data_IF_837865948375
#
_entry.id   IF_837865948375
#
_cell.length_a   1.000
_cell.length_b   1.000
_cell.length_c   1.000
_cell.angle_alpha   90.00
_cell.angle_beta   90.00
_cell.angle_gamma   90.00
#
_symmetry.space_group_name_H-M   'P 1'
#
loop_
_entity.id
_entity.type
_entity.pdbx_description
1 polymer ?
#
# COMPACT_ATOMS: atom_id res chain seq x y z
N UNK A 1 -25.01 -2.48 4.22
CA UNK A 1 -23.68 -2.43 4.58
C UNK A 1 -23.41 -1.08 3.68
N UNK A 2 -23.01 0.43 3.88
CA UNK A 2 -22.87 0.95 2.91
C UNK A 2 -21.34 0.85 2.71
N UNK A 3 -21.28 0.48 1.21
CA UNK A 3 -19.33 0.41 0.65
C UNK A 3 -19.62 2.06 0.40
N UNK A 4 -18.02 2.24 0.51
CA UNK A 4 -17.84 4.43 -0.09
C UNK A 4 -16.78 3.56 -0.88
N UNK A 5 -16.61 4.23 -2.07
CA UNK A 5 -15.40 4.44 -2.78
C UNK A 5 -14.43 5.34 -2.44
N UNK A 6 -13.36 4.90 -2.30
CA UNK A 6 -12.42 6.73 -2.44
C UNK A 6 -12.08 6.75 -3.68
N UNK A 7 -12.47 8.08 -4.52
CA UNK A 7 -12.02 8.40 -5.93
C UNK A 7 -11.04 9.90 -5.98
N UNK A 8 -10.21 9.43 -6.62
CA UNK A 8 -9.39 10.86 -6.46
C UNK A 8 -9.31 11.04 -8.07
N UNK A 9 -9.30 12.67 -8.46
CA UNK A 9 -8.65 13.02 -9.74
C UNK A 9 -7.28 13.10 -10.01
N UNK A 10 -6.67 12.75 -10.83
CA UNK A 10 -5.40 12.40 -11.27
C UNK A 10 -4.92 13.32 -12.30
N UNK A 11 -4.08 14.41 -12.71
CA UNK A 11 -3.56 14.75 -13.54
C UNK A 11 -2.07 14.29 -14.24
N UNK A 12 -2.36 14.49 -15.67
CA UNK A 12 -1.04 14.33 -16.20
C UNK A 12 0.13 15.88 -15.76
N UNK A 13 1.52 15.39 -15.42
CA UNK A 13 2.26 16.92 -14.87
C UNK A 13 2.24 17.14 -16.06
N UNK A 14 2.16 18.49 -16.51
CA UNK A 14 2.98 19.13 -17.39
C UNK A 14 1.47 19.77 -18.63
N UNK A 15 0.15 18.92 -18.49
CA UNK A 15 -0.69 18.27 -19.19
C UNK A 15 -1.99 18.03 -18.40
N UNK A 16 -2.57 19.34 -17.53
CA UNK A 16 -3.70 19.32 -16.56
C UNK A 16 -5.01 18.62 -17.60
N UNK A 17 -5.50 19.06 -18.85
CA UNK A 17 -6.77 18.55 -19.56
C UNK A 17 -6.64 17.25 -19.72
N UNK A 18 -5.33 16.57 -19.17
CA UNK A 18 -5.11 14.69 -19.48
C UNK A 18 -5.31 14.36 -18.31
N UNK A 19 -7.17 14.55 -17.89
CA UNK A 19 -6.97 13.79 -16.38
C UNK A 19 -8.17 12.96 -16.63
N UNK A 20 -7.51 11.88 -15.35
CA UNK A 20 -8.73 10.57 -14.73
C UNK A 20 -8.96 10.46 -14.17
N UNK A 21 -10.31 10.02 -13.61
CA UNK A 21 -10.97 9.67 -12.22
C UNK A 21 -10.38 7.95 -11.92
N UNK A 22 -9.55 8.14 -10.81
CA UNK A 22 -9.16 6.90 -10.46
C UNK A 22 -9.92 6.30 -8.79
N UNK A 23 -10.80 5.67 -9.26
CA UNK A 23 -11.09 4.62 -7.41
C UNK A 23 -9.51 4.01 -6.84
N UNK A 24 -9.40 4.71 -5.29
CA UNK A 24 -8.00 4.12 -4.84
C UNK A 24 -8.71 2.39 -3.87
N UNK A 25 -8.82 1.53 -5.13
CA UNK A 25 -8.73 0.12 -4.49
C UNK A 25 -10.54 -0.54 -4.18
N UNK A 26 -10.17 -1.57 -4.12
CA UNK A 26 -12.16 -2.24 -4.39
C UNK A 26 -12.83 -1.50 -3.11
N UNK A 27 -14.28 -0.93 -3.54
CA UNK A 27 -14.88 -0.43 -2.40
C UNK A 27 -15.29 -1.67 -1.59
N UNK A 28 -15.33 -3.11 -2.10
CA UNK A 28 -15.86 -4.28 -1.69
C UNK A 28 -15.63 -4.16 -0.09
N UNK A 29 -16.16 -4.51 0.96
CA UNK A 29 -16.18 -4.61 2.09
C UNK A 29 -15.70 -3.37 3.15
N UNK A 30 -15.35 -2.36 2.70
CA UNK A 30 -14.68 -1.43 3.24
C UNK A 30 -16.06 -0.20 3.57
N UNK A 31 -15.46 -0.43 5.00
CA UNK A 31 -16.99 1.14 5.19
C UNK A 31 -16.16 2.54 5.16
N UNK A 32 -17.34 3.48 5.33
CA UNK A 32 -17.09 4.90 5.30
C UNK A 32 -15.58 5.06 6.09
N UNK A 33 -15.52 4.83 7.59
CA UNK A 33 -14.67 4.99 8.41
C UNK A 33 -13.24 4.49 7.90
N UNK A 34 -13.26 3.36 7.43
CA UNK A 34 -11.91 2.76 7.02
C UNK A 34 -11.48 4.12 6.02
N UNK A 35 -12.38 4.06 4.96
CA UNK A 35 -12.17 4.68 3.76
C UNK A 35 -11.18 6.74 4.48
N UNK A 36 -12.30 7.29 5.01
CA UNK A 36 -11.65 7.98 5.92
C UNK A 36 -10.23 7.84 6.69
N UNK A 37 -10.13 7.13 7.71
CA UNK A 37 -8.95 6.70 7.93
C UNK A 37 -7.53 6.24 6.83
N UNK A 38 -8.35 5.76 5.69
CA UNK A 38 -7.52 5.82 4.26
C UNK A 38 -6.81 7.29 3.74
N UNK A 39 -7.65 7.94 3.71
CA UNK A 39 -7.92 9.40 2.90
C UNK A 39 -6.84 10.07 4.07
N UNK A 40 -6.66 10.04 5.35
CA UNK A 40 -5.89 11.01 6.29
C UNK A 40 -4.74 10.07 6.43
N UNK A 41 -4.36 9.25 6.00
CA UNK A 41 -3.53 8.26 5.86
C UNK A 41 -2.49 9.22 4.64
N UNK A 42 -3.35 8.94 3.37
CA UNK A 42 -3.18 9.73 2.06
C UNK A 42 -3.17 11.22 2.31
N UNK A 43 -3.33 12.00 3.20
CA UNK A 43 -3.66 13.34 3.16
C UNK A 43 -2.15 13.76 4.12
N UNK A 44 -1.86 13.13 5.01
CA UNK A 44 -0.70 13.26 5.80
C UNK A 44 0.74 13.12 5.17
N UNK A 45 0.66 11.85 4.21
CA UNK A 45 1.56 11.57 3.74
C UNK A 45 2.16 12.60 2.62
N UNK A 46 0.94 13.36 1.90
CA UNK A 46 1.00 14.10 1.07
C UNK A 46 1.74 15.45 1.44
N UNK A 47 1.03 15.81 3.19
CA UNK A 47 1.42 17.13 3.27
C UNK A 47 2.43 16.99 4.44
N UNK A 48 2.94 16.15 5.56
CA UNK A 48 3.89 16.11 6.01
C UNK A 48 5.19 14.98 5.38
N UNK A 49 5.02 14.42 4.55
CA UNK A 49 5.98 13.56 4.33
C UNK A 49 5.81 12.26 4.45
N UNK A 50 6.72 11.24 4.60
CA UNK A 50 6.35 9.81 4.57
C UNK A 50 6.88 9.28 6.04
N UNK A 51 7.18 10.18 6.91
CA UNK A 51 7.24 10.02 8.48
C UNK A 51 6.29 10.45 8.98
N UNK A 52 5.56 10.55 9.73
CA UNK A 52 4.51 10.48 10.32
C UNK A 52 3.36 9.75 11.53
N UNK A 53 3.29 10.27 12.47
CA UNK A 53 3.15 9.24 13.74
C UNK A 53 1.23 8.73 13.74
N UNK A 54 0.72 8.02 14.37
CA UNK A 54 -0.60 8.00 15.09
C UNK A 54 -1.37 9.06 14.68
N UNK A 55 -1.60 9.72 14.65
CA UNK A 55 -2.10 11.41 14.45
C UNK A 55 -2.20 11.50 13.51
N UNK A 56 -1.44 11.45 12.60
CA UNK A 56 -0.71 11.73 11.48
C UNK A 56 -0.38 13.49 11.66
N UNK A 57 0.57 13.43 12.31
CA UNK A 57 1.43 14.63 12.39
C UNK A 57 3.06 14.02 12.04
N UNK A 58 3.75 15.33 11.27
CA UNK A 58 5.27 15.02 11.58
C UNK A 58 6.09 14.11 12.46
N UNK A 59 6.93 13.12 12.03
CA UNK A 59 7.76 12.68 12.52
C UNK A 59 8.99 12.35 12.42
N UNK A 60 10.28 12.75 13.09
CA UNK A 60 11.46 12.23 12.48
C UNK A 60 11.82 11.05 12.66
N UNK A 61 11.13 10.14 13.42
CA UNK A 61 11.18 8.59 12.94
C UNK A 61 10.14 8.34 11.87
N UNK A 62 10.51 6.96 11.40
CA UNK A 62 9.99 5.84 10.47
C UNK A 62 9.50 4.53 11.11
N UNK A 63 9.50 4.59 12.68
CA UNK A 63 9.10 3.50 13.52
C UNK A 63 7.29 3.16 13.58
N UNK A 64 6.68 3.73 13.49
CA UNK A 64 5.38 4.12 13.32
C UNK A 64 5.08 3.34 11.67
N UNK A 65 5.34 4.14 10.47
CA UNK A 65 5.38 3.93 9.26
C UNK A 65 5.70 1.98 9.17
N UNK A 66 7.24 2.30 9.22
CA UNK A 66 8.31 0.64 9.61
C UNK A 66 6.49 -0.48 10.09
N UNK A 67 6.26 -0.29 11.38
CA UNK A 67 5.17 -1.34 11.96
C UNK A 67 4.35 -1.19 11.18
N UNK A 68 3.55 -0.34 10.27
CA UNK A 68 2.64 -0.75 9.48
C UNK A 68 2.57 -1.36 8.23
N UNK A 69 4.09 -1.02 7.69
CA UNK A 69 4.56 -1.94 6.81
C UNK A 69 4.87 -3.52 6.86
N UNK A 70 4.91 -3.71 8.40
CA UNK A 70 5.40 -5.25 8.82
C UNK A 70 4.37 -5.84 8.46
N UNK A 71 3.20 -5.43 8.90
CA UNK A 71 1.73 -6.04 8.84
C UNK A 71 1.28 -6.35 7.42
N UNK A 72 1.76 -5.72 6.65
CA UNK A 72 1.58 -5.87 5.29
C UNK A 72 2.70 -7.44 4.15
N UNK A 73 1.86 -8.08 4.94
CA UNK A 73 2.28 -9.25 4.14
C UNK A 73 1.85 -9.98 3.01
N UNK A 74 3.14 -9.74 1.63
CA UNK A 74 2.63 -9.90 0.55
C UNK A 74 1.74 -11.62 0.43
N UNK A 75 1.18 -11.69 -0.79
CA UNK A 75 0.23 -12.91 -1.05
C UNK A 75 1.20 -14.22 -0.63
N UNK A 76 2.05 -13.91 -1.48
CA UNK A 76 3.01 -15.30 -1.30
C UNK A 76 3.94 -15.67 -0.51
N UNK A 77 3.90 -14.66 0.96
CA UNK A 77 4.54 -15.10 2.23
C UNK A 77 3.61 -15.81 3.01
N UNK A 78 1.74 -15.61 2.46
CA UNK A 78 0.81 -16.17 3.45
C UNK A 78 1.69 -17.61 3.69
N UNK A 79 2.00 -18.80 2.63
CA UNK A 79 2.34 -20.02 2.66
C UNK A 79 3.62 -19.67 3.72
N UNK A 80 4.30 -19.39 3.74
CA UNK A 80 5.05 -19.23 5.41
C UNK A 80 4.59 -18.66 6.67
N UNK A 81 3.68 -18.00 6.61
CA UNK A 81 2.73 -17.36 7.69
C UNK A 81 2.13 -18.41 8.60
N UNK A 82 1.21 -19.35 7.64
CA UNK A 82 0.18 -20.31 8.21
C UNK A 82 0.99 -21.71 8.57
N UNK A 83 2.57 -21.33 7.73
CA UNK A 83 3.30 -23.02 8.20
C UNK A 83 3.13 -22.52 9.46
N UNK A 84 4.00 -21.27 9.87
CA UNK A 84 4.17 -20.74 11.17
C UNK A 84 3.06 -21.10 12.38
N UNK A 85 1.75 -20.47 11.95
CA UNK A 85 0.82 -20.53 12.82
C UNK A 85 0.52 -21.74 13.19
N UNK A 86 0.57 -22.89 12.26
CA UNK A 86 0.10 -24.29 12.22
C UNK A 86 1.38 -25.03 13.10
N UNK A 87 2.70 -24.65 13.03
CA UNK A 87 4.02 -25.19 13.92
C UNK A 87 3.50 -24.93 15.26
N UNK A 88 3.25 -23.04 15.51
CA UNK A 88 2.51 -22.90 17.05
C UNK A 88 1.29 -23.32 17.41
N UNK A 89 0.27 -23.66 17.16
CA UNK A 89 -0.58 -24.79 17.21
C UNK A 89 -0.20 -26.03 17.84
N UNK A 90 0.55 -26.55 16.74
CA UNK A 90 1.21 -27.75 17.01
C UNK A 90 2.25 -27.86 18.44
N UNK A 91 3.00 -27.00 18.79
CA UNK A 91 4.00 -26.81 19.92
C UNK A 91 2.71 -26.51 21.25
N UNK A 92 1.90 -26.13 20.97
CA UNK A 92 0.61 -25.66 21.98
C UNK A 92 -0.39 -26.42 22.34
N UNK A 93 -0.49 -27.64 21.47
CA UNK A 93 -1.46 -28.12 21.18
C UNK A 93 -1.05 -30.51 22.39
N UNK A 94 -0.20 -29.93 23.10
CA UNK A 94 0.13 -31.23 23.91
C UNK A 94 0.34 -32.47 23.11
N UNK A 95 -0.05 -33.27 21.95
CA UNK A 95 0.20 -33.97 21.29
C UNK A 95 -1.78 -34.19 21.01
N UNK A 96 -2.59 -33.23 21.23
CA UNK A 96 -4.30 -33.14 20.85
C UNK A 96 -4.18 -33.04 19.10
N UNK A 97 -5.73 -33.27 18.87
CA UNK A 97 -5.21 -32.65 17.11
C UNK A 97 -5.69 -31.29 17.11
N UNK A 98 -4.40 -30.60 16.40
CA UNK A 98 -4.39 -29.15 16.51
C UNK A 98 -4.38 -28.62 14.48
N UNK A 99 -4.57 -29.59 14.16
CA UNK A 99 -5.57 -28.71 12.68
C UNK A 99 -6.73 -28.58 12.67
N UNK A 100 -7.65 -27.73 12.52
CA UNK A 100 -8.60 -27.51 12.29
C UNK A 100 -9.00 -28.17 10.42
N UNK A 101 -10.16 -28.38 10.29
CA UNK A 101 -10.83 -28.62 8.75
C UNK A 101 -10.10 -27.15 7.73
N UNK A 102 -10.09 -25.93 8.60
CA UNK A 102 -10.06 -24.38 8.17
C UNK A 102 -8.60 -24.08 7.96
N UNK A 103 -7.17 -24.80 9.03
CA UNK A 103 -6.35 -24.86 8.86
C UNK A 103 -5.57 -25.84 7.69
N UNK A 104 -6.32 -27.05 7.23
CA UNK A 104 -5.78 -27.75 5.96
C UNK A 104 -6.00 -27.09 4.81
N UNK A 105 -7.60 -26.47 4.45
CA UNK A 105 -7.80 -25.62 3.50
C UNK A 105 -7.10 -24.37 3.74
N UNK A 106 -6.87 -23.91 4.32
CA UNK A 106 -5.93 -22.08 3.99
C UNK A 106 -4.65 -22.96 3.97
N UNK A 107 -3.85 -23.91 4.00
CA UNK A 107 -2.66 -24.77 4.05
C UNK A 107 -2.70 -24.80 2.65
N UNK A 108 -4.00 -25.51 2.19
CA UNK A 108 -3.62 -26.40 0.66
C UNK A 108 -4.01 -25.04 0.01
N UNK A 109 -4.89 -24.24 -0.27
CA UNK A 109 -5.41 -23.26 -0.81
C UNK A 109 -3.68 -22.39 -1.03
N UNK A 110 -3.10 -22.60 -0.18
CA UNK A 110 -1.48 -21.41 -0.08
C UNK A 110 -0.77 -22.28 -0.56
N UNK A 111 -0.34 -23.44 -0.62
CA UNK A 111 0.19 -24.72 -1.39
C UNK A 111 -0.19 -24.56 -2.76
N UNK A 112 -1.23 -24.45 -3.27
CA UNK A 112 -1.74 -24.11 -4.64
C UNK A 112 -1.64 -23.04 -5.39
N UNK A 113 -1.80 -21.64 -4.54
CA UNK A 113 -1.62 -20.52 -5.27
C UNK A 113 -0.69 -19.72 -5.00
N UNK A 114 0.57 -20.67 -4.43
CA UNK A 114 1.87 -20.12 -4.39
C UNK A 114 2.81 -19.53 -5.56
N UNK A 115 2.78 -20.52 -6.72
CA UNK A 115 3.29 -20.24 -7.65
C UNK A 115 2.67 -19.36 -8.25
N UNK A 116 1.58 -18.59 -8.43
CA UNK A 116 1.04 -17.32 -9.03
C UNK A 116 1.21 -16.39 -7.94
N UNK A 117 1.05 -16.29 -6.60
CA UNK A 117 1.25 -15.35 -5.49
C UNK A 117 3.14 -14.76 -6.23
N UNK A 118 4.04 -15.88 -6.60
CA UNK A 118 5.42 -15.67 -7.01
C UNK A 118 5.66 -14.60 -8.04
N UNK A 119 4.93 -15.14 -9.01
CA UNK A 119 4.92 -14.58 -10.30
C UNK A 119 4.76 -12.82 -10.26
N UNK A 120 3.26 -13.28 -9.52
CA UNK A 120 2.65 -11.63 -9.15
C UNK A 120 3.34 -10.93 -8.45
N UNK A 121 4.25 -11.38 -7.29
CA UNK A 121 5.24 -10.23 -6.85
C UNK A 121 6.70 -9.97 -7.97
N UNK A 122 6.91 -10.71 -8.52
CA UNK A 122 7.75 -10.81 -9.61
C UNK A 122 7.39 -9.57 -10.72
N UNK A 123 6.27 -9.72 -11.14
CA UNK A 123 5.90 -8.67 -11.81
C UNK A 123 5.77 -7.38 -11.09
N UNK A 124 5.03 -7.18 -9.78
CA UNK A 124 4.80 -6.22 -9.80
C UNK A 124 5.75 -5.40 -9.30
N UNK A 125 7.14 -5.80 -8.96
CA UNK A 125 8.41 -5.47 -8.35
C UNK A 125 9.01 -4.67 -10.11
N UNK A 126 8.74 -5.98 -10.96
CA UNK A 126 9.22 -4.84 -12.65
C UNK A 126 8.33 -3.95 -13.05
N UNK A 127 7.51 -4.35 -12.37
CA UNK A 127 6.52 -2.76 -13.44
C UNK A 127 6.38 -1.53 -12.61
N UNK A 128 6.73 -2.11 -10.46
CA UNK A 128 7.51 -0.90 -9.64
C UNK A 128 8.64 0.17 -10.37
N UNK A 129 9.38 -0.93 -11.02
CA UNK A 129 11.06 -0.34 -11.13
C UNK A 129 10.92 0.46 -12.65
N UNK A 130 9.72 -0.08 -13.53
CA UNK A 130 9.98 0.27 -14.64
C UNK A 130 8.77 1.84 -14.71
N UNK A 131 7.82 1.79 -13.31
CA UNK A 131 7.25 3.14 -13.23
C UNK A 131 8.40 4.08 -12.88
N UNK A 132 8.84 3.85 -11.84
CA UNK A 132 9.90 4.87 -11.31
C UNK A 132 10.92 5.36 -12.53
N UNK A 133 11.46 4.47 -13.23
CA UNK A 133 12.23 4.61 -14.10
C UNK A 133 11.67 5.57 -15.57
N UNK A 134 10.51 5.77 -15.28
CA UNK A 134 10.11 6.67 -16.35
C UNK A 134 9.10 8.60 -15.52
N UNK A 135 9.52 8.14 -14.42
CA UNK A 135 9.06 9.26 -13.82
C UNK A 135 10.22 10.81 -14.21
N UNK A 136 9.43 12.08 -14.12
CA UNK A 136 10.34 12.86 -14.78
C UNK A 136 11.13 13.12 -13.58
N UNK A 137 12.34 13.74 -13.87
CA UNK A 137 13.34 14.05 -12.92
C UNK A 137 12.05 14.89 -11.91
N UNK A 138 11.84 15.98 -12.18
CA UNK A 138 11.26 17.02 -10.74
C UNK A 138 10.61 15.95 -9.84
N UNK A 139 9.81 15.10 -10.28
CA UNK A 139 9.46 14.43 -9.80
C UNK A 139 10.21 13.37 -8.64
N UNK A 140 11.06 12.69 -9.29
CA UNK A 140 12.03 11.71 -8.77
C UNK A 140 12.79 12.21 -7.22
N UNK A 141 13.13 14.16 -7.82
CA UNK A 141 14.06 14.56 -6.74
C UNK A 141 13.53 14.89 -5.53
N UNK A 142 12.27 14.72 -5.70
CA UNK A 142 11.00 15.31 -4.47
C UNK A 142 10.87 13.93 -3.79
N UNK A 143 11.33 12.97 -4.28
CA UNK A 143 10.85 11.57 -3.95
C UNK A 143 12.53 11.49 -2.67
N UNK A 144 13.46 12.00 -3.24
CA UNK A 144 14.38 11.99 -2.09
C UNK A 144 14.21 12.39 -0.68
N UNK A 145 14.61 12.03 0.66
CA UNK A 145 14.67 12.06 1.67
C UNK A 145 14.80 13.84 2.31
N UNK A 146 15.64 14.35 1.19
CA UNK A 146 16.64 15.77 1.22
C UNK A 146 15.68 16.94 -0.03
N UNK A 147 14.95 16.29 -0.35
CA UNK A 147 14.25 16.16 -1.89
C UNK A 147 13.44 17.64 -1.97
N UNK A 148 12.94 18.48 -2.68
CA UNK A 148 12.01 20.00 -2.54
C UNK A 148 10.68 19.67 -1.82
N UNK A 149 10.05 20.05 -0.78
CA UNK A 149 8.97 20.34 -0.31
C UNK A 149 7.47 20.95 -1.25
N UNK A 150 8.05 21.42 -2.28
CA UNK A 150 7.39 22.54 -3.46
C UNK A 150 6.25 21.47 -4.19
N UNK A 151 5.07 21.63 -3.43
CA UNK A 151 3.91 20.85 -4.45
C UNK A 151 4.24 20.87 -5.95
N UNK A 152 3.89 19.87 -6.37
CA UNK A 152 4.19 20.21 -8.26
C UNK A 152 2.76 21.07 -8.84
N UNK A 153 1.77 21.29 -8.05
CA UNK A 153 0.95 21.92 -8.61
C UNK A 153 1.44 23.39 -8.19
N UNK A 154 1.98 23.63 -7.39
CA UNK A 154 2.57 25.24 -7.40
C UNK A 154 3.08 25.44 -8.66
N UNK A 155 4.30 24.52 -8.54
CA UNK A 155 5.28 24.43 -10.08
C UNK A 155 4.74 24.87 -11.46
N UNK A 156 3.31 24.37 -11.73
CA UNK A 156 2.67 24.33 -12.55
C UNK A 156 1.77 25.29 -12.91
N UNK A 157 1.39 26.03 -11.69
CA UNK A 157 0.80 27.78 -11.83
C UNK A 157 1.81 28.50 -11.91
N UNK A 158 3.13 28.38 -11.33
CA UNK A 158 4.17 28.88 -11.86
C UNK A 158 4.46 29.14 -13.61
N UNK A 159 4.34 28.15 -14.21
CA UNK A 159 4.77 27.61 -15.07
C UNK A 159 2.95 28.65 -16.26
N UNK A 160 2.35 28.95 -15.37
CA UNK A 160 1.49 29.61 -16.38
C UNK A 160 0.30 28.36 -16.36
N UNK A 161 0.15 26.92 -16.19
CA UNK A 161 -0.72 25.85 -16.14
C UNK A 161 -1.95 25.98 -15.62
N UNK A 162 -3.32 26.16 -15.98
CA UNK A 162 -4.21 26.01 -14.76
C UNK A 162 -4.81 24.57 -14.22
N UNK A 163 -4.45 24.76 -13.22
CA UNK A 163 -4.15 23.63 -12.54
C UNK A 163 -5.19 23.81 -11.38
#
# INVERSE_FOLDING_TARGET
>A
MRNASLEVLMKRLGEPENEIMVSIGTPAGKSLEMQKGFWEYIRSYMNNGPWFDHTGAHSESDDFVKSQLDLNLKQSEYLGAWRKIIREKKEAGDGSNYLTGTDFLMLLNNILFYPSNKIQDFVYERAKRRSRNRWPTVVTERLEADGPTTRLIDLERERGLTV
#
